data_IF_710593774779
#
_entry.id   IF_710593774779
#
_cell.length_a   1.000
_cell.length_b   1.000
_cell.length_c   1.000
_cell.angle_alpha   90.00
_cell.angle_beta   90.00
_cell.angle_gamma   90.00
#
_symmetry.space_group_name_H-M   'P 1'
#
loop_
_entity.id
_entity.type
_entity.pdbx_description
1 polymer ?
#
# COMPACT_ATOMS: atom_id res chain seq x y z
N UNK A 1 -14.07 0.87 62.06
CA UNK A 1 -13.83 1.96 61.15
C UNK A 1 -13.96 1.45 59.57
N UNK A 2 -15.17 1.06 58.71
CA UNK A 2 -15.78 1.17 57.83
C UNK A 2 -15.49 1.26 56.64
N UNK A 3 -13.93 1.12 55.73
CA UNK A 3 -13.92 1.67 54.32
C UNK A 3 -15.07 1.07 53.42
N UNK A 4 -15.82 2.10 53.06
CA UNK A 4 -16.70 1.90 51.63
C UNK A 4 -15.64 2.29 51.06
N UNK A 5 -15.80 1.09 50.09
CA UNK A 5 -15.29 1.48 48.47
C UNK A 5 -15.94 2.47 47.38
N UNK A 6 -16.01 3.74 47.50
CA UNK A 6 -16.51 4.54 46.72
C UNK A 6 -15.97 4.07 45.29
N UNK A 7 -16.96 3.05 44.44
CA UNK A 7 -17.42 3.00 43.07
C UNK A 7 -16.96 4.13 42.45
N UNK A 8 -15.79 4.17 42.10
CA UNK A 8 -15.47 5.09 40.73
C UNK A 8 -16.73 5.15 39.24
N UNK A 9 -17.81 5.55 39.77
CA UNK A 9 -18.26 5.68 38.15
C UNK A 9 -18.27 6.26 37.59
N UNK A 10 -16.97 5.82 36.26
CA UNK A 10 -16.62 6.60 35.59
C UNK A 10 -18.16 7.10 34.39
N UNK A 11 -18.71 8.36 34.40
CA UNK A 11 -20.05 9.03 34.33
C UNK A 11 -20.16 8.87 32.47
N UNK A 12 -21.08 8.01 32.43
CA UNK A 12 -21.45 7.75 31.11
C UNK A 12 -21.81 9.61 30.39
N UNK A 13 -21.90 10.32 31.26
CA UNK A 13 -22.69 11.53 30.86
C UNK A 13 -21.86 12.52 30.08
N UNK A 14 -20.56 12.61 30.30
CA UNK A 14 -19.25 13.68 29.69
C UNK A 14 -19.34 13.53 28.28
N UNK A 15 -19.17 12.09 28.21
CA UNK A 15 -18.97 11.76 26.24
C UNK A 15 -20.14 11.92 25.71
N UNK A 16 -21.66 11.63 26.20
CA UNK A 16 -22.71 11.75 25.38
C UNK A 16 -23.24 13.57 25.65
N UNK A 17 -23.08 14.19 26.29
CA UNK A 17 -22.86 15.92 26.66
C UNK A 17 -22.34 16.21 25.51
N UNK A 18 -20.86 16.06 25.70
CA UNK A 18 -19.70 16.00 24.61
C UNK A 18 -20.64 16.01 23.04
N UNK A 19 -20.32 15.10 22.74
CA UNK A 19 -21.13 14.58 21.34
C UNK A 19 -22.20 15.10 21.10
N UNK A 20 -23.32 15.75 21.72
CA UNK A 20 -24.63 16.23 21.46
C UNK A 20 -24.58 17.36 21.47
N UNK A 21 -23.08 18.55 21.70
CA UNK A 21 -22.79 19.54 20.87
C UNK A 21 -22.34 19.68 19.33
N UNK A 22 -22.16 18.16 19.05
CA UNK A 22 -21.55 18.61 17.61
C UNK A 22 -22.29 18.38 16.81
N UNK A 23 -22.56 17.74 15.45
CA UNK A 23 -23.66 17.80 14.06
C UNK A 23 -23.91 15.84 14.76
N UNK A 24 -25.37 15.91 14.00
CA UNK A 24 -26.03 14.51 14.33
C UNK A 24 -25.27 13.25 13.29
N UNK A 25 -24.30 14.11 12.28
CA UNK A 25 -23.35 13.06 11.68
C UNK A 25 -22.45 12.78 12.53
N UNK A 26 -22.04 13.32 13.27
CA UNK A 26 -20.58 13.15 13.83
C UNK A 26 -20.74 12.75 15.56
N UNK A 27 -22.23 12.59 15.90
CA UNK A 27 -22.44 12.44 17.10
C UNK A 27 -22.49 11.10 17.64
N UNK A 28 -22.33 9.97 16.53
CA UNK A 28 -22.34 8.41 16.96
C UNK A 28 -21.13 8.03 16.56
N UNK A 29 -20.48 8.79 15.76
CA UNK A 29 -18.72 8.67 15.53
C UNK A 29 -18.20 9.42 16.81
N UNK A 30 -18.15 10.03 17.04
CA UNK A 30 -17.93 11.17 18.52
C UNK A 30 -17.97 9.87 20.20
N UNK A 31 -19.37 9.81 19.71
CA UNK A 31 -19.58 8.80 21.30
C UNK A 31 -18.67 7.21 20.62
N UNK A 32 -18.62 6.71 19.49
CA UNK A 32 -17.62 5.24 19.30
C UNK A 32 -16.59 5.53 19.70
N UNK A 33 -15.61 6.64 18.93
CA UNK A 33 -14.12 6.81 19.03
C UNK A 33 -13.30 7.02 20.50
N UNK A 34 -15.08 7.74 21.17
CA UNK A 34 -14.31 8.26 23.21
C UNK A 34 -14.49 6.88 23.45
N UNK A 35 -15.71 6.18 23.22
CA UNK A 35 -15.95 5.49 24.06
C UNK A 35 -14.71 3.69 23.85
N UNK A 36 -13.93 3.95 22.87
CA UNK A 36 -13.03 3.16 22.75
C UNK A 36 -11.94 3.02 23.38
N UNK A 37 -11.55 4.38 23.93
CA UNK A 37 -10.44 4.80 24.15
C UNK A 37 -10.50 5.01 26.17
N UNK A 38 -9.51 4.19 26.43
CA UNK A 38 -9.62 4.37 28.09
C UNK A 38 -9.46 5.35 28.92
N UNK A 39 -8.86 6.95 28.22
CA UNK A 39 -8.20 6.97 28.91
C UNK A 39 -9.69 8.56 28.44
N UNK A 40 -10.60 8.48 27.37
CA UNK A 40 -11.09 9.42 27.33
C UNK A 40 -12.80 8.72 27.89
N UNK A 41 -12.98 7.32 28.14
CA UNK A 41 -13.73 6.62 28.98
C UNK A 41 -13.73 7.12 30.55
N UNK A 42 -12.79 7.04 30.74
CA UNK A 42 -12.33 7.10 32.05
C UNK A 42 -12.04 8.88 32.40
N UNK A 43 -12.77 10.28 31.29
CA UNK A 43 -12.51 10.81 31.62
C UNK A 43 -13.68 11.96 32.09
N UNK A 44 -14.13 12.75 32.97
CA UNK A 44 -14.81 13.14 33.81
C UNK A 44 -15.51 14.55 33.20
N UNK A 45 -14.77 15.10 32.70
CA UNK A 45 -15.02 16.71 31.96
C UNK A 45 -14.85 16.51 30.44
N UNK A 46 -14.94 17.95 29.57
CA UNK A 46 -15.03 18.20 28.39
C UNK A 46 -13.63 18.35 27.74
N UNK A 47 -12.93 19.09 29.41
CA UNK A 47 -11.59 19.05 29.10
C UNK A 47 -10.93 17.76 28.82
N UNK A 48 -10.89 16.87 29.23
CA UNK A 48 -9.78 15.69 29.12
C UNK A 48 -10.47 15.13 28.30
N UNK A 49 -11.72 14.75 27.77
CA UNK A 49 -12.59 14.47 26.50
C UNK A 49 -11.80 15.07 24.96
N UNK A 50 -11.58 16.28 25.21
CA UNK A 50 -10.62 17.08 24.22
C UNK A 50 -9.26 16.77 24.07
N UNK A 51 -8.54 16.42 25.32
CA UNK A 51 -7.83 16.26 25.56
C UNK A 51 -6.72 14.89 24.87
N UNK A 52 -7.98 13.86 25.08
CA UNK A 52 -8.39 12.11 24.46
C UNK A 52 -8.48 12.20 23.40
N UNK A 53 -9.11 13.10 22.51
CA UNK A 53 -9.54 13.72 21.04
C UNK A 53 -8.48 14.17 20.71
N UNK A 54 -7.37 14.39 21.11
CA UNK A 54 -6.78 15.48 20.48
C UNK A 54 -5.65 14.19 20.38
N UNK A 55 -4.80 13.28 21.55
CA UNK A 55 -4.01 12.13 21.37
C UNK A 55 -4.25 11.33 20.65
N UNK A 56 -5.62 10.73 20.65
CA UNK A 56 -5.84 9.68 19.07
C UNK A 56 -5.84 10.18 18.17
N UNK A 57 -6.46 11.61 17.19
CA UNK A 57 -5.74 11.65 16.39
C UNK A 57 -4.51 12.23 16.75
N UNK A 58 -3.50 12.34 17.28
CA UNK A 58 -2.29 12.52 16.91
C UNK A 58 -1.31 10.76 17.02
N UNK A 59 -2.49 10.06 17.62
CA UNK A 59 -1.89 8.75 17.33
C UNK A 59 -2.12 8.38 15.94
N UNK A 60 -3.38 8.39 15.32
CA UNK A 60 -4.05 8.17 14.14
C UNK A 60 -3.00 8.73 12.87
N UNK A 61 -2.65 10.26 13.00
CA UNK A 61 -1.84 10.89 12.16
C UNK A 61 -0.33 10.17 12.02
N UNK A 62 0.30 9.65 13.49
CA UNK A 62 1.62 8.82 13.59
C UNK A 62 1.41 7.69 12.77
N UNK A 63 0.72 7.21 13.07
CA UNK A 63 0.19 5.99 12.26
C UNK A 63 -0.25 5.60 10.89
N UNK A 64 -0.49 7.14 10.24
CA UNK A 64 -1.04 7.29 9.14
C UNK A 64 0.84 7.55 8.61
N UNK A 65 1.42 8.49 9.21
CA UNK A 65 2.52 8.55 8.64
C UNK A 65 3.78 7.52 8.69
N UNK A 66 3.65 7.13 9.09
CA UNK A 66 4.40 5.36 9.32
C UNK A 66 4.12 4.57 7.66
N UNK A 67 2.63 4.42 7.63
CA UNK A 67 2.11 4.10 6.56
C UNK A 67 2.17 4.77 5.47
N UNK A 68 2.56 5.84 5.10
CA UNK A 68 2.80 6.80 3.98
C UNK A 68 4.75 6.31 3.70
N UNK A 69 5.22 6.51 4.57
CA UNK A 69 6.77 5.93 5.00
C UNK A 69 6.97 5.11 4.61
N UNK A 70 6.67 3.53 4.68
CA UNK A 70 6.38 1.89 4.42
C UNK A 70 6.34 2.04 2.71
N UNK A 71 5.21 2.89 2.32
CA UNK A 71 4.47 2.94 1.10
C UNK A 71 5.67 3.38 0.13
N UNK A 72 6.42 4.71 0.74
CA UNK A 72 7.34 5.07 -0.17
C UNK A 72 8.37 4.29 -0.43
N UNK A 73 8.97 4.04 0.58
CA UNK A 73 9.92 2.84 0.85
C UNK A 73 9.90 1.27 -0.13
N UNK A 74 8.64 0.77 -0.15
CA UNK A 74 7.80 -0.44 -0.98
C UNK A 74 8.07 0.38 -2.32
N UNK A 75 7.72 1.43 -2.93
CA UNK A 75 7.46 2.37 -4.36
C UNK A 75 8.50 2.36 -4.87
N UNK A 76 9.86 2.83 -3.91
CA UNK A 76 11.20 2.76 -4.20
C UNK A 76 11.99 1.54 -4.57
N UNK A 77 11.35 0.57 -4.23
CA UNK A 77 11.87 -0.78 -4.92
C UNK A 77 11.47 -1.33 -6.04
N UNK A 78 9.92 -1.08 -5.94
CA UNK A 78 9.58 -1.08 -7.64
C UNK A 78 10.01 -0.27 -8.17
N UNK A 79 10.31 1.60 -8.27
CA UNK A 79 10.54 1.66 -9.25
C UNK A 79 11.82 1.56 -9.43
N UNK A 80 12.87 0.89 -8.60
CA UNK A 80 14.54 0.53 -9.24
C UNK A 80 13.98 -1.13 -9.89
N UNK A 81 12.70 -2.23 -9.77
CA UNK A 81 12.62 -2.92 -10.69
C UNK A 81 12.44 -2.28 -11.79
N UNK A 82 11.27 -1.55 -11.66
CA UNK A 82 10.73 -1.09 -13.53
C UNK A 82 12.22 -0.33 -14.20
N UNK A 83 12.90 0.06 -13.81
CA UNK A 83 14.28 1.05 -14.27
C UNK A 83 15.18 0.06 -14.74
N UNK A 84 15.23 -1.32 -14.15
CA UNK A 84 15.94 -2.54 -14.52
C UNK A 84 15.05 -2.88 -16.16
N UNK A 85 13.63 -3.13 -16.10
CA UNK A 85 12.97 -3.55 -16.62
C UNK A 85 13.02 -2.57 -18.16
N UNK A 86 13.08 -1.59 -17.60
CA UNK A 86 13.06 -0.42 -19.21
C UNK A 86 13.94 -0.31 -19.61
N UNK A 87 15.40 -0.69 -18.57
CA UNK A 87 16.76 -0.88 -19.53
C UNK A 87 17.03 -2.06 -20.09
N UNK A 88 16.43 -3.59 -19.57
CA UNK A 88 15.86 -4.41 -20.68
C UNK A 88 15.32 -4.48 -21.86
N UNK A 89 14.07 -3.93 -21.88
CA UNK A 89 13.46 -3.75 -22.70
C UNK A 89 13.99 -2.56 -23.69
N UNK A 90 14.97 -1.75 -23.84
CA UNK A 90 15.92 -1.20 -24.38
C UNK A 90 16.74 -1.99 -25.38
N UNK A 91 17.00 -2.93 -24.69
CA UNK A 91 18.04 -3.78 -24.60
C UNK A 91 17.50 -4.82 -26.23
N UNK A 92 16.33 -5.46 -25.93
CA UNK A 92 15.80 -5.61 -26.43
C UNK A 92 15.49 -5.44 -28.18
N UNK A 93 15.01 -4.37 -27.87
CA UNK A 93 14.77 -3.90 -29.05
C UNK A 93 15.86 -3.24 -29.89
N UNK A 94 17.16 -2.93 -29.18
CA UNK A 94 18.67 -2.99 -29.52
C UNK A 94 18.98 -4.24 -30.56
N UNK A 95 18.50 -5.03 -30.16
CA UNK A 95 18.94 -6.50 -30.55
C UNK A 95 18.34 -6.80 -31.94
N UNK A 96 16.60 -6.33 -31.44
CA UNK A 96 15.78 -6.77 -32.75
C UNK A 96 16.09 -6.07 -33.88
N UNK A 97 16.76 -4.49 -33.93
CA UNK A 97 17.17 -4.01 -34.90
C UNK A 97 18.65 -4.42 -35.92
N UNK A 98 19.29 -5.43 -34.77
CA UNK A 98 20.60 -5.67 -35.22
C UNK A 98 20.52 -7.19 -35.83
N UNK A 99 18.94 -7.37 -35.79
CA UNK A 99 18.01 -8.74 -36.76
C UNK A 99 18.77 -9.70 -35.76
N UNK A 100 19.03 -9.83 -34.24
CA UNK A 100 18.89 -10.36 -33.09
C UNK A 100 18.34 -11.16 -32.82
N UNK A 101 17.57 -11.44 -33.32
CA UNK A 101 16.11 -12.03 -32.84
C UNK A 101 16.01 -13.03 -31.15
N UNK A 102 17.13 -14.31 -31.67
CA UNK A 102 17.73 -15.42 -29.98
C UNK A 102 17.97 -14.19 -29.28
N UNK A 103 18.83 -13.78 -29.46
CA UNK A 103 19.40 -12.61 -28.43
C UNK A 103 18.27 -11.96 -27.38
N UNK A 104 17.02 -11.11 -28.24
CA UNK A 104 16.66 -10.15 -28.04
C UNK A 104 15.21 -11.21 -27.25
N UNK A 105 14.97 -12.74 -27.64
CA UNK A 105 13.98 -13.51 -26.94
C UNK A 105 14.55 -13.62 -25.45
N UNK A 106 16.09 -13.96 -25.43
CA UNK A 106 17.12 -14.36 -24.23
C UNK A 106 16.73 -13.11 -23.61
N UNK A 107 16.66 -11.71 -23.74
CA UNK A 107 16.95 -10.46 -23.23
C UNK A 107 15.60 -10.45 -22.35
N UNK A 108 14.29 -10.25 -23.31
CA UNK A 108 12.88 -10.25 -22.99
C UNK A 108 12.78 -11.14 -21.60
N UNK A 109 13.30 -12.46 -21.79
CA UNK A 109 12.62 -13.47 -20.59
C UNK A 109 13.33 -13.34 -19.22
N UNK A 110 14.48 -13.16 -19.51
CA UNK A 110 15.32 -12.66 -18.47
C UNK A 110 15.49 -11.48 -17.54
N UNK A 111 15.68 -10.34 -18.35
CA UNK A 111 15.37 -8.92 -17.98
C UNK A 111 14.35 -7.91 -17.89
N UNK A 112 13.79 -8.43 -18.86
CA UNK A 112 12.57 -6.68 -19.19
C UNK A 112 11.07 -7.90 -18.55
N UNK A 113 11.58 -9.33 -17.43
CA UNK A 113 9.94 -9.51 -17.48
C UNK A 113 10.10 -8.74 -15.93
N UNK A 114 11.19 -8.25 -15.64
CA UNK A 114 10.72 -6.72 -14.46
C UNK A 114 10.30 -7.47 -12.89
N UNK A 115 9.78 -7.95 -12.83
CA UNK A 115 8.68 -8.97 -11.81
C UNK A 115 7.81 -7.56 -11.05
N UNK A 116 6.88 -7.56 -11.98
CA UNK A 116 5.46 -6.73 -11.71
C UNK A 116 4.76 -7.56 -10.51
N UNK A 117 4.67 -8.69 -10.72
CA UNK A 117 4.18 -9.95 -9.66
C UNK A 117 4.99 -9.41 -7.99
N UNK A 118 6.36 -9.67 -8.14
CA UNK A 118 6.99 -9.29 -7.18
C UNK A 118 7.01 -7.88 -6.39
N UNK A 119 6.47 -6.60 -7.03
CA UNK A 119 6.05 -5.22 -6.49
C UNK A 119 4.58 -5.13 -6.37
N UNK A 120 3.55 -6.44 -6.56
CA UNK A 120 2.55 -6.47 -5.76
C UNK A 120 2.16 -7.27 -4.90
N UNK A 121 3.19 -8.61 -5.05
CA UNK A 121 3.59 -8.94 -3.31
C UNK A 121 4.20 -7.77 -2.47
N UNK A 122 4.77 -7.26 -2.94
CA UNK A 122 5.67 -6.21 -1.94
C UNK A 122 4.82 -5.22 -1.59
N UNK A 123 3.96 -4.35 -2.61
CA UNK A 123 3.09 -3.71 -1.79
C UNK A 123 1.59 -4.24 -0.99
N UNK A 124 1.57 -5.20 -0.98
CA UNK A 124 0.00 -5.85 -0.20
C UNK A 124 1.02 -6.28 0.81
N UNK A 125 1.72 -7.49 0.61
CA UNK A 125 1.83 -8.01 2.22
C UNK A 125 2.95 -6.88 2.82
N UNK A 126 3.52 -6.29 2.00
CA UNK A 126 4.83 -5.48 2.97
C UNK A 126 4.00 -4.73 4.29
N UNK A 127 4.56 -3.86 5.07
CA UNK A 127 4.31 -3.20 6.06
C UNK A 127 3.13 -1.74 5.42
N UNK A 128 2.89 -1.74 4.61
CA UNK A 128 2.27 -0.48 3.99
C UNK A 128 0.79 -1.25 3.63
N UNK A 129 0.46 -2.40 3.46
CA UNK A 129 -0.30 -2.98 2.79
C UNK A 129 -1.57 -2.26 2.05
N UNK A 130 -0.76 -1.57 0.73
CA UNK A 130 -0.84 -0.65 0.25
C UNK A 130 -0.50 -0.67 -1.47
N UNK A 131 -1.27 -1.34 -2.54
CA UNK A 131 -0.76 -1.51 -3.22
C UNK A 131 -1.72 -0.69 -4.25
N UNK A 132 -0.79 0.66 -4.72
CA UNK A 132 -1.66 1.69 -5.92
C UNK A 132 -1.28 1.18 -7.18
N UNK A 133 -0.57 0.61 -7.23
CA UNK A 133 -0.05 0.22 -8.59
C UNK A 133 -0.52 -0.97 -9.53
N UNK A 134 -1.10 -1.72 -8.77
CA UNK A 134 -1.47 -3.05 -9.05
C UNK A 134 -1.95 -3.27 -10.54
N UNK A 135 -2.83 -2.28 -11.09
CA UNK A 135 -3.76 -2.63 -12.33
C UNK A 135 -2.40 -2.33 -13.32
N UNK A 136 -1.45 -1.54 -13.46
CA UNK A 136 -0.33 -1.19 -14.29
C UNK A 136 0.71 -2.37 -13.69
N UNK A 137 1.21 -3.35 -12.85
CA UNK A 137 1.35 -4.19 -13.04
C UNK A 137 1.03 -5.41 -13.78
N UNK A 138 -0.40 -5.33 -13.35
CA UNK A 138 -1.03 -6.51 -14.20
C UNK A 138 -0.83 -6.46 -15.43
N UNK A 139 -1.18 -5.19 -15.94
CA UNK A 139 -1.04 -5.00 -17.49
C UNK A 139 0.36 -4.98 -18.27
N UNK A 140 1.43 -4.44 -17.47
CA UNK A 140 2.95 -5.05 -18.02
C UNK A 140 3.36 -6.09 -18.15
N UNK A 141 3.03 -6.77 -17.16
CA UNK A 141 3.21 -8.37 -16.93
C UNK A 141 2.32 -9.04 -18.07
N UNK A 142 0.74 -8.81 -18.53
CA UNK A 142 0.61 -9.10 -19.97
C UNK A 142 0.94 -8.87 -21.06
N UNK A 143 1.68 -7.45 -21.13
CA UNK A 143 2.49 -7.07 -22.35
C UNK A 143 3.50 -7.74 -22.25
N UNK A 144 4.67 -7.80 -21.64
CA UNK A 144 5.69 -8.74 -21.53
C UNK A 144 5.51 -9.81 -22.32
N UNK A 145 4.39 -10.63 -21.78
CA UNK A 145 4.59 -11.99 -22.33
C UNK A 145 4.05 -11.94 -23.80
N UNK A 146 3.23 -11.24 -24.11
CA UNK A 146 2.84 -10.94 -25.69
C UNK A 146 3.67 -10.57 -26.65
N UNK A 147 4.55 -9.54 -25.94
CA UNK A 147 6.12 -9.46 -26.68
C UNK A 147 7.39 -10.45 -26.86
N UNK A 148 7.07 -11.67 -25.71
CA UNK A 148 7.69 -12.63 -25.31
C UNK A 148 7.64 -13.74 -26.25
N UNK A 149 6.28 -14.26 -26.41
CA UNK A 149 5.55 -14.92 -27.40
C UNK A 149 6.32 -14.49 -28.83
N UNK A 150 5.56 -13.22 -29.39
CA UNK A 150 6.05 -12.83 -30.46
C UNK A 150 7.44 -12.69 -30.74
N UNK A 151 8.25 -12.68 -30.21
CA UNK A 151 9.96 -12.73 -30.29
C UNK A 151 10.38 -14.07 -30.73
N UNK A 152 9.55 -14.91 -29.62
CA UNK A 152 10.35 -16.46 -29.29
C UNK A 152 9.68 -16.57 -31.15
N UNK A 153 8.33 -16.42 -31.37
CA UNK A 153 8.22 -16.94 -32.92
C UNK A 153 8.89 -16.41 -33.94
N UNK A 154 8.88 -15.05 -34.05
CA UNK A 154 10.22 -14.88 -35.22
C UNK A 154 11.79 -15.75 -34.87
N UNK A 155 11.82 -16.05 -33.99
CA UNK A 155 13.45 -16.53 -33.50
C UNK A 155 13.59 -18.07 -34.05
N UNK A 156 11.89 -18.53 -33.96
CA UNK A 156 12.26 -19.83 -34.39
C UNK A 156 11.62 -20.24 -36.19
N UNK A 157 10.90 -19.05 -36.70
CA UNK A 157 10.54 -18.96 -38.31
C UNK A 157 12.02 -18.19 -38.77
N UNK A 158 12.90 -17.42 -37.90
CA UNK A 158 14.45 -17.37 -38.59
C UNK A 158 15.32 -18.22 -38.67
N UNK A 159 15.21 -19.55 -37.44
CA UNK A 159 16.13 -20.39 -37.53
C UNK A 159 15.43 -21.41 -38.63
N UNK A 160 14.05 -22.02 -38.53
CA UNK A 160 13.77 -23.03 -39.97
C UNK A 160 14.42 -22.72 -41.24
N UNK A 161 14.64 -21.30 -41.46
CA UNK A 161 15.05 -20.36 -42.77
C UNK A 161 16.05 -20.86 -43.15
N UNK A 162 17.33 -20.80 -41.89
CA UNK A 162 18.92 -21.41 -42.01
C UNK A 162 19.39 -22.94 -42.15
N UNK A 163 18.13 -23.49 -42.11
CA UNK A 163 18.42 -25.08 -42.28
C UNK A 163 17.90 -25.11 -43.55
#
# INVERSE_FOLDING_TARGET
MAITPALAIGNPSAINATCAALTPQLYDYCVGVLSADPAAANATDALGLAAAAINITALKAASTLQVITYLINELNTCRDIYGRMEEGLANVLTDIRAGQYNSAANEISMNATGNPDGCDIMLFEGNSHKDPISGENGDIRNWVFVASDILEAIARNVSKSRT
#
